data_IF_717630233494
#
_entry.id   IF_717630233494
#
_cell.length_a   1.000
_cell.length_b   1.000
_cell.length_c   1.000
_cell.angle_alpha   90.00
_cell.angle_beta   90.00
_cell.angle_gamma   90.00
#
_symmetry.space_group_name_H-M   'P 1'
#
loop_
_entity.id
_entity.type
_entity.pdbx_description
1 polymer ?
#
# COMPACT_ATOMS: atom_id res chain seq x y z
N UNK A 1 -23.37 27.01 -10.19
CA UNK A 1 -23.13 25.56 -9.20
C UNK A 1 -22.20 24.79 -9.47
N UNK A 2 -21.03 24.35 -8.38
CA UNK A 2 -20.02 23.94 -8.86
C UNK A 2 -19.48 23.02 -9.45
N UNK A 3 -18.18 23.83 -10.13
CA UNK A 3 -17.28 23.06 -10.85
C UNK A 3 -16.71 21.60 -9.84
N UNK A 4 -17.33 20.26 -9.98
CA UNK A 4 -16.59 18.76 -9.47
C UNK A 4 -15.07 19.28 -9.95
N UNK A 5 -14.10 19.72 -9.29
CA UNK A 5 -12.86 19.35 -9.98
C UNK A 5 -12.49 17.97 -9.61
N UNK A 6 -12.65 17.42 -11.17
CA UNK A 6 -11.59 15.74 -10.96
C UNK A 6 -10.70 15.75 -10.72
N UNK A 7 -10.64 15.62 -8.80
CA UNK A 7 -9.31 15.38 -8.33
C UNK A 7 -8.70 14.34 -9.54
N UNK A 8 -7.66 15.04 -10.18
CA UNK A 8 -6.81 14.47 -11.17
C UNK A 8 -6.32 13.41 -9.77
N UNK A 9 -6.73 12.25 -10.44
CA UNK A 9 -6.34 11.11 -9.25
C UNK A 9 -4.67 11.09 -9.67
N UNK A 10 -3.85 11.27 -8.74
CA UNK A 10 -2.82 10.93 -9.17
C UNK A 10 -2.80 9.22 -9.16
N UNK A 11 -1.71 8.91 -10.68
CA UNK A 11 -2.25 7.79 -10.81
C UNK A 11 -1.56 6.53 -9.21
N UNK A 12 -2.20 6.21 -8.81
CA UNK A 12 -2.30 5.05 -7.33
C UNK A 12 -0.92 4.08 -8.09
N UNK A 13 0.02 4.40 -7.16
CA UNK A 13 1.42 3.84 -7.51
C UNK A 13 1.04 1.99 -7.20
N UNK A 14 1.40 1.51 -8.49
CA UNK A 14 1.38 -0.17 -8.23
C UNK A 14 2.50 -0.53 -8.38
N UNK A 15 2.93 -1.38 -7.14
CA UNK A 15 4.03 -2.50 -6.83
C UNK A 15 3.95 -3.83 -6.71
N UNK A 16 5.03 -4.43 -6.65
CA UNK A 16 5.25 -5.98 -6.45
C UNK A 16 5.02 -5.99 -4.99
N UNK A 17 4.55 -7.01 -4.26
CA UNK A 17 4.68 -7.17 -2.58
C UNK A 17 6.46 -7.01 -2.84
N UNK A 18 7.32 -7.06 -3.38
CA UNK A 18 8.40 -7.40 -3.04
C UNK A 18 9.11 -5.61 -3.09
N UNK A 19 8.59 -5.12 -3.91
CA UNK A 19 9.24 -3.82 -3.70
C UNK A 19 8.63 -2.92 -2.71
N UNK A 20 6.97 -3.10 -2.82
CA UNK A 20 6.54 -3.14 -1.08
C UNK A 20 7.18 -3.02 -0.08
N UNK A 21 7.89 -4.21 0.02
CA UNK A 21 9.22 -4.62 0.91
C UNK A 21 9.79 -4.03 1.19
N UNK A 22 10.44 -3.69 -0.09
CA UNK A 22 11.81 -2.84 -0.01
C UNK A 22 11.33 -1.23 0.53
N UNK A 23 10.35 -0.60 -0.23
CA UNK A 23 9.73 0.54 0.15
C UNK A 23 9.35 0.58 0.88
N UNK A 24 9.26 -0.23 2.42
CA UNK A 24 8.43 0.11 3.72
C UNK A 24 8.77 1.63 3.91
N UNK A 25 9.76 2.28 4.29
CA UNK A 25 10.10 3.59 4.05
C UNK A 25 8.92 4.41 3.91
N UNK A 26 8.40 4.32 2.71
CA UNK A 26 7.25 4.81 1.85
C UNK A 26 6.07 5.42 2.53
N UNK A 27 6.32 3.91 3.63
CA UNK A 27 4.78 3.77 4.27
C UNK A 27 4.85 3.97 5.39
N UNK A 28 5.72 4.85 6.12
CA UNK A 28 6.03 4.61 7.55
C UNK A 28 6.26 3.53 8.36
N UNK A 29 6.81 2.43 7.94
CA UNK A 29 6.59 1.15 8.57
C UNK A 29 8.61 0.40 8.13
N UNK A 30 8.13 -0.81 9.39
CA UNK A 30 9.38 -1.31 8.52
C UNK A 30 9.06 -2.02 7.89
N UNK A 31 10.22 -3.18 7.16
CA UNK A 31 10.10 -4.26 6.03
C UNK A 31 9.19 -5.12 7.04
N UNK A 32 9.24 -5.73 8.21
CA UNK A 32 8.82 -6.81 8.32
C UNK A 32 7.29 -6.82 8.82
N UNK A 33 7.21 -5.83 8.53
CA UNK A 33 5.70 -5.00 9.33
C UNK A 33 4.68 -5.48 7.63
N UNK A 34 5.65 -4.62 6.55
CA UNK A 34 4.65 -4.65 5.20
C UNK A 34 4.71 -6.25 4.87
N UNK A 35 5.96 -6.84 5.32
CA UNK A 35 6.21 -8.49 4.60
C UNK A 35 4.77 -8.99 5.82
N UNK A 36 4.56 -8.96 6.97
CA UNK A 36 3.43 -9.55 7.26
C UNK A 36 2.36 -8.91 7.22
N UNK A 37 2.28 -7.54 6.90
CA UNK A 37 0.76 -7.03 6.21
C UNK A 37 0.01 -7.56 4.98
N UNK A 38 1.53 -8.47 4.48
CA UNK A 38 1.30 -8.90 2.93
C UNK A 38 1.60 -9.79 2.56
N UNK A 39 1.83 -11.17 3.91
CA UNK A 39 1.76 -12.76 4.03
C UNK A 39 1.46 -13.40 3.00
N UNK A 40 0.07 -13.08 2.91
CA UNK A 40 -0.85 -13.68 1.63
C UNK A 40 -0.54 -13.72 0.66
N UNK A 41 -0.26 -12.83 0.08
CA UNK A 41 0.28 -12.28 -1.05
C UNK A 41 1.31 -12.97 -1.98
N UNK A 42 1.55 -13.24 -3.04
CA UNK A 42 2.75 -13.76 -3.82
C UNK A 42 3.83 -12.85 -4.05
N UNK A 43 5.20 -13.36 -4.30
CA UNK A 43 6.07 -11.97 -4.09
C UNK A 43 6.31 -11.03 -5.12
N UNK A 44 5.48 -11.50 -6.20
CA UNK A 44 5.02 -10.86 -7.34
C UNK A 44 3.76 -10.47 -7.68
N UNK A 45 3.27 -10.27 -6.66
CA UNK A 45 1.64 -9.98 -6.69
C UNK A 45 2.01 -8.22 -7.04
N UNK A 46 1.08 -7.41 -7.95
CA UNK A 46 1.52 -6.46 -7.93
C UNK A 46 -0.02 -5.62 -7.03
N UNK A 47 0.27 -4.76 -6.24
CA UNK A 47 -1.07 -4.54 -5.07
C UNK A 47 -0.23 -2.97 -5.57
N UNK A 48 -1.71 -1.84 -5.49
CA UNK A 48 -1.88 -0.63 -5.31
C UNK A 48 -1.84 -0.30 -3.80
N UNK A 49 -0.83 0.86 -3.94
CA UNK A 49 -0.90 1.45 -2.65
C UNK A 49 -1.66 1.67 -1.46
N UNK A 50 -2.86 2.30 -1.79
CA UNK A 50 -4.08 1.98 -0.93
C UNK A 50 -4.44 0.32 -0.14
N UNK A 51 -4.15 -0.36 -1.51
CA UNK A 51 -4.29 -2.10 -0.33
C UNK A 51 -3.37 -2.27 0.19
N UNK A 52 -2.13 -2.03 0.03
CA UNK A 52 -1.04 -2.44 0.69
C UNK A 52 -1.32 -1.15 2.14
N UNK A 53 -1.81 0.17 2.21
CA UNK A 53 -1.58 1.01 3.41
C UNK A 53 -3.02 0.25 4.09
N UNK A 54 -4.29 -0.35 3.49
CA UNK A 54 -5.02 -0.75 4.15
C UNK A 54 -5.06 -2.36 5.58
N UNK A 55 -3.84 -2.84 4.51
CA UNK A 55 -3.70 -4.46 4.84
C UNK A 55 -2.81 -3.76 6.12
N UNK A 56 -1.65 -2.81 5.69
CA UNK A 56 -0.90 -2.32 6.50
C UNK A 56 -1.34 -2.13 8.64
N UNK A 57 -2.55 -1.25 8.04
CA UNK A 57 -3.09 -0.26 9.44
C UNK A 57 -3.77 -2.21 9.71
N UNK A 58 -4.93 -2.87 9.13
CA UNK A 58 -5.00 -3.66 9.69
C UNK A 58 -4.20 -4.72 10.90
N UNK A 59 -2.91 -4.89 10.35
CA UNK A 59 -1.75 -5.64 10.65
C UNK A 59 -1.64 -5.39 12.21
N UNK A 60 -1.03 -3.42 12.13
CA UNK A 60 -0.83 -3.13 13.00
C UNK A 60 -1.44 -2.89 14.55
N UNK A 61 -3.12 -3.45 14.02
CA UNK A 61 -4.21 -3.39 15.28
C UNK A 61 -4.97 -2.41 15.26
N UNK A 62 -4.86 -0.93 13.69
CA UNK A 62 -5.98 -0.02 13.37
C UNK A 62 -6.77 -0.59 12.91
N UNK A 63 -8.24 0.15 13.25
CA UNK A 63 -9.66 -0.44 12.80
C UNK A 63 -9.64 0.31 11.69
#
# INVERSE_FOLDING_TARGET
MARKEQQAQAPELVQTKQEWIKSAAYLGAERFEVAGALFSEADDQLLAEGQVKSRLTKYKGGV
#
